data_IF_904783558743
#
_entry.id   IF_904783558743
#
_cell.length_a   1.000
_cell.length_b   1.000
_cell.length_c   1.000
_cell.angle_alpha   90.00
_cell.angle_beta   90.00
_cell.angle_gamma   90.00
#
_symmetry.space_group_name_H-M   'P 1'
#
loop_
_entity.id
_entity.type
_entity.pdbx_description
1 polymer ?
#
# COMPACT_ATOMS: atom_id res chain seq x y z
N UNK A 1 -6.77 -18.13 8.68
CA UNK A 1 -7.17 -18.28 10.09
C UNK A 1 -7.12 -16.44 10.38
N UNK A 2 -6.04 -15.88 9.79
CA UNK A 2 -6.08 -14.73 10.05
C UNK A 2 -6.87 -13.19 10.90
N UNK A 3 -7.99 -13.57 10.16
CA UNK A 3 -9.54 -13.20 10.08
C UNK A 3 -10.32 -13.55 11.24
N UNK A 4 -10.55 -14.80 11.40
CA UNK A 4 -10.88 -15.93 13.00
C UNK A 4 -10.08 -14.83 13.86
N UNK A 5 -8.67 -14.95 13.93
CA UNK A 5 -7.72 -14.61 15.23
C UNK A 5 -8.09 -12.47 15.46
N UNK A 6 -8.18 -12.09 14.19
CA UNK A 6 -8.80 -10.16 14.48
C UNK A 6 -10.13 -10.55 15.21
N UNK A 7 -10.89 -10.91 14.52
CA UNK A 7 -12.74 -11.19 14.98
C UNK A 7 -13.22 -11.74 16.14
N UNK A 8 -11.76 -12.56 16.75
CA UNK A 8 -12.04 -13.40 17.76
C UNK A 8 -12.66 -12.94 19.26
N UNK A 9 -11.86 -11.54 19.20
CA UNK A 9 -11.94 -11.00 20.21
C UNK A 9 -13.36 -10.18 20.77
N UNK A 10 -14.16 -10.00 19.29
CA UNK A 10 -15.71 -8.84 19.21
C UNK A 10 -16.77 -10.30 18.90
N UNK A 11 -15.86 -11.35 18.57
CA UNK A 11 -17.46 -12.43 18.44
C UNK A 11 -17.45 -12.97 19.98
N UNK A 12 -16.71 -13.30 20.84
CA UNK A 12 -16.85 -14.29 22.04
C UNK A 12 -16.02 -13.33 22.85
N UNK A 13 -15.48 -12.14 23.08
CA UNK A 13 -15.14 -11.41 24.25
C UNK A 13 -16.08 -11.33 25.22
N UNK A 14 -17.17 -11.18 25.18
CA UNK A 14 -18.07 -10.73 25.66
C UNK A 14 -18.44 -12.19 26.99
N UNK A 15 -18.35 -13.27 26.74
CA UNK A 15 -18.09 -14.74 27.19
C UNK A 15 -17.33 -14.82 28.09
N UNK A 16 -15.81 -13.92 27.64
CA UNK A 16 -14.74 -14.85 28.36
C UNK A 16 -14.69 -13.89 29.71
N UNK A 17 -14.07 -14.23 31.02
CA UNK A 17 -13.90 -13.85 32.61
C UNK A 17 -13.16 -12.53 31.85
N UNK A 18 -12.86 -11.43 32.55
CA UNK A 18 -12.01 -10.19 32.62
C UNK A 18 -10.66 -10.34 33.31
N UNK A 19 -10.86 -11.59 34.28
CA UNK A 19 -9.72 -11.85 34.67
C UNK A 19 -8.80 -13.07 34.43
N UNK A 20 -9.11 -13.48 33.02
CA UNK A 20 -9.09 -14.80 32.40
C UNK A 20 -7.54 -14.28 31.50
N UNK A 21 -6.29 -14.67 32.48
CA UNK A 21 -4.30 -14.34 32.15
C UNK A 21 -4.26 -14.86 30.53
N UNK A 22 -5.28 -16.02 30.05
CA UNK A 22 -4.90 -16.64 28.90
C UNK A 22 -5.24 -15.72 27.73
N UNK A 23 -6.95 -14.96 28.24
CA UNK A 23 -7.33 -14.77 27.54
C UNK A 23 -6.31 -13.19 27.07
N UNK A 24 -6.27 -12.40 28.11
CA UNK A 24 -5.30 -11.31 28.22
C UNK A 24 -3.93 -11.27 27.17
N UNK A 25 -3.34 -12.71 27.65
CA UNK A 25 -1.87 -13.12 26.70
C UNK A 25 -2.21 -13.02 25.16
N UNK A 26 -3.98 -13.63 24.43
CA UNK A 26 -3.86 -13.82 23.49
C UNK A 26 -4.11 -12.80 23.35
N UNK A 27 -4.98 -11.40 23.62
CA UNK A 27 -5.19 -10.47 23.44
C UNK A 27 -4.07 -9.33 23.33
N UNK A 28 -3.15 -9.43 23.74
CA UNK A 28 -1.48 -8.67 23.66
C UNK A 28 -0.46 -9.58 22.48
N UNK A 29 -0.68 -10.85 21.64
CA UNK A 29 -0.90 -11.07 21.07
C UNK A 29 -1.17 -10.71 19.59
N UNK A 30 -2.81 -10.57 19.89
CA UNK A 30 -3.44 -9.62 18.46
C UNK A 30 -2.88 -8.62 18.59
N UNK A 31 -2.54 -7.52 19.44
CA UNK A 31 -2.04 -6.07 19.39
C UNK A 31 -0.55 -6.04 19.04
N UNK A 32 0.08 -6.79 19.34
CA UNK A 32 1.61 -6.94 18.47
C UNK A 32 1.57 -7.34 17.35
N UNK A 33 1.11 -8.52 17.06
CA UNK A 33 0.43 -8.30 15.37
C UNK A 33 -0.09 -7.37 14.59
N UNK A 34 -1.11 -6.31 15.49
CA UNK A 34 -1.63 -5.48 14.95
C UNK A 34 -0.77 -4.31 14.46
N UNK A 35 0.51 -3.82 15.25
CA UNK A 35 1.37 -3.07 14.71
C UNK A 35 2.21 -3.55 14.07
N UNK A 36 2.85 -4.84 14.37
CA UNK A 36 3.54 -5.52 13.06
C UNK A 36 2.79 -5.52 11.61
N UNK A 37 1.73 -5.63 11.31
CA UNK A 37 1.06 -5.52 10.38
C UNK A 37 0.33 -3.73 9.61
N UNK A 38 0.76 -3.32 10.52
CA UNK A 38 0.45 -1.53 10.21
C UNK A 38 1.04 -1.14 8.91
N UNK A 39 0.50 -0.88 7.89
CA UNK A 39 1.62 -0.09 6.69
C UNK A 39 2.17 0.81 7.25
N UNK A 40 2.03 1.68 8.17
CA UNK A 40 2.89 2.58 8.58
C UNK A 40 2.80 3.11 10.36
N UNK A 41 4.19 2.84 10.55
CA UNK A 41 4.65 2.46 12.43
C UNK A 41 5.02 4.19 12.44
N UNK A 42 5.01 4.80 13.86
CA UNK A 42 5.54 5.41 14.39
C UNK A 42 6.79 5.14 15.16
N UNK A 43 8.24 6.07 15.48
CA UNK A 43 8.84 5.44 16.82
C UNK A 43 8.55 5.20 18.49
N UNK A 44 7.52 5.51 18.32
CA UNK A 44 6.87 5.60 19.50
C UNK A 44 6.10 3.92 19.95
N UNK A 45 5.17 3.57 18.74
CA UNK A 45 4.83 2.66 18.70
C UNK A 45 5.64 1.30 18.62
N UNK A 46 7.10 1.56 18.14
CA UNK A 46 8.35 0.76 17.71
C UNK A 46 8.73 0.26 19.60
N UNK A 47 8.56 1.31 20.29
CA UNK A 47 9.03 1.27 21.95
C UNK A 47 7.73 0.72 22.62
N UNK A 48 6.40 0.95 21.81
CA UNK A 48 5.82 -0.05 22.52
C UNK A 48 5.59 -1.28 22.00
N UNK A 49 6.06 -1.77 21.04
CA UNK A 49 5.83 -2.84 20.38
C UNK A 49 7.11 -3.73 21.17
N UNK A 50 8.00 -3.31 21.96
CA UNK A 50 8.96 -3.81 22.18
C UNK A 50 8.51 -4.47 23.63
N UNK A 51 8.17 -3.27 24.88
CA UNK A 51 7.39 -3.57 25.85
C UNK A 51 6.26 -4.92 25.98
N UNK A 52 5.50 -4.62 24.81
CA UNK A 52 3.86 -5.44 24.19
C UNK A 52 5.05 -6.98 24.30
N UNK A 53 6.06 -7.12 23.39
CA UNK A 53 6.70 -8.69 23.21
C UNK A 53 7.56 -9.24 24.39
N UNK A 54 7.76 -7.93 25.06
CA UNK A 54 8.16 -8.91 26.49
C UNK A 54 7.91 -9.13 27.93
N UNK A 55 6.57 -8.14 28.05
CA UNK A 55 5.10 -8.78 28.62
C UNK A 55 4.52 -9.95 28.62
N UNK A 56 4.15 -10.16 26.86
CA UNK A 56 3.68 -11.27 26.41
C UNK A 56 4.84 -12.27 26.39
N UNK A 57 5.96 -12.60 26.20
CA UNK A 57 6.81 -14.00 26.23
C UNK A 57 6.96 -14.09 27.87
N UNK A 58 7.27 -13.08 28.91
CA UNK A 58 7.22 -13.33 30.41
C UNK A 58 6.01 -13.89 30.90
N UNK A 59 4.36 -13.59 30.09
CA UNK A 59 3.67 -13.66 30.62
C UNK A 59 3.23 -15.36 30.08
N UNK A 60 3.68 -15.70 29.24
CA UNK A 60 3.33 -17.13 28.00
C UNK A 60 4.38 -17.61 29.12
N UNK A 61 5.64 -17.34 29.59
CA UNK A 61 6.44 -18.36 30.76
C UNK A 61 5.89 -18.92 31.93
N UNK A 62 4.79 -17.71 32.39
CA UNK A 62 4.34 -18.14 33.79
C UNK A 62 3.01 -18.77 33.55
N UNK A 63 2.50 -18.65 32.21
CA UNK A 63 1.15 -19.38 32.33
C UNK A 63 1.68 -20.93 31.67
N UNK A 64 2.27 -20.68 30.87
CA UNK A 64 2.80 -22.39 30.56
C UNK A 64 4.42 -22.61 30.55
N UNK A 65 4.77 -22.72 32.11
CA UNK A 65 6.08 -23.28 32.14
C UNK A 65 6.65 -24.16 31.84
N UNK A 66 6.02 -25.15 31.30
CA UNK A 66 7.11 -26.80 30.75
C UNK A 66 6.97 -26.27 29.08
N UNK A 67 6.18 -25.04 28.00
CA UNK A 67 6.37 -25.08 26.89
C UNK A 67 7.66 -24.49 26.76
N UNK A 68 8.13 -24.86 25.46
CA UNK A 68 9.29 -23.69 24.97
C UNK A 68 9.39 -22.83 24.40
N UNK A 69 9.64 -21.33 23.93
CA UNK A 69 10.08 -20.54 23.12
C UNK A 69 9.76 -21.15 21.99
N UNK A 70 9.47 -21.07 21.57
CA UNK A 70 9.28 -21.40 19.93
C UNK A 70 10.32 -19.91 18.76
N UNK A 71 10.77 -20.76 17.29
CA UNK A 71 11.43 -19.99 16.80
C UNK A 71 10.76 -18.43 16.26
N UNK A 72 9.12 -18.47 16.40
CA UNK A 72 8.71 -17.85 15.88
C UNK A 72 8.57 -16.62 17.44
N UNK A 73 8.31 -16.97 18.45
CA UNK A 73 8.25 -16.18 19.54
C UNK A 73 9.85 -15.54 19.43
N UNK A 74 10.48 -16.28 19.33
CA UNK A 74 12.39 -15.43 19.07
C UNK A 74 12.44 -14.41 18.38
N UNK A 75 12.21 -14.61 17.31
CA UNK A 75 11.92 -13.65 16.36
C UNK A 75 11.30 -12.03 15.88
N UNK A 76 10.09 -12.41 16.98
CA UNK A 76 9.31 -11.20 17.53
C UNK A 76 10.60 -10.09 18.27
N UNK A 77 11.24 -10.41 18.60
CA UNK A 77 12.39 -9.94 19.88
C UNK A 77 13.44 -9.16 18.85
N UNK A 78 13.74 -9.57 17.47
CA UNK A 78 13.99 -8.68 16.55
C UNK A 78 13.43 -8.08 15.56
N UNK A 79 12.08 -7.80 15.88
CA UNK A 79 10.91 -7.21 14.87
C UNK A 79 11.47 -5.30 14.89
N UNK A 80 11.18 -4.94 16.40
CA UNK A 80 11.41 -3.65 16.61
C UNK A 80 12.68 -2.65 16.23
N UNK A 81 13.59 -3.72 16.45
CA UNK A 81 15.02 -3.72 15.47
C UNK A 81 15.01 -3.45 13.95
N UNK A 82 14.37 -4.33 13.46
CA UNK A 82 13.82 -4.83 12.28
C UNK A 82 13.22 -3.64 11.54
N UNK A 83 12.39 -3.07 11.88
CA UNK A 83 11.10 -1.49 11.82
C UNK A 83 12.03 -0.90 11.81
N UNK A 84 12.55 -0.52 12.34
CA UNK A 84 13.71 0.67 12.62
C UNK A 84 14.79 1.24 12.06
N UNK A 85 15.05 -0.64 11.11
CA UNK A 85 16.25 -0.35 10.20
C UNK A 85 15.64 -0.10 9.01
N UNK A 86 14.18 -1.14 8.26
CA UNK A 86 13.57 -1.03 7.10
C UNK A 86 12.30 -0.79 6.96
N UNK A 87 11.67 0.28 8.30
CA UNK A 87 10.58 0.08 8.33
C UNK A 87 9.28 -0.74 8.71
N UNK A 88 8.68 -0.42 7.75
CA UNK A 88 6.96 -1.18 8.50
C UNK A 88 7.30 -2.71 7.50
N UNK A 89 7.07 -3.90 8.56
CA UNK A 89 7.32 -5.44 8.23
C UNK A 89 6.36 -5.76 6.81
N UNK A 90 5.41 -5.12 6.77
CA UNK A 90 4.20 -5.94 5.79
C UNK A 90 5.22 -5.28 4.06
N UNK A 91 5.94 -3.96 4.81
CA UNK A 91 6.44 -4.01 3.05
C UNK A 91 7.63 -4.81 2.65
N UNK A 92 7.83 -5.66 3.04
CA UNK A 92 8.80 -7.21 3.24
C UNK A 92 8.33 -8.47 3.41
N UNK A 93 6.53 -8.98 3.31
CA UNK A 93 6.46 -10.26 3.56
C UNK A 93 5.81 -10.97 2.71
N UNK A 94 6.24 -11.78 2.58
CA UNK A 94 5.41 -13.09 1.52
C UNK A 94 4.13 -13.45 0.71
N UNK A 95 3.32 -12.57 1.26
CA UNK A 95 1.65 -12.68 1.02
C UNK A 95 2.13 -12.75 -0.15
N UNK A 96 2.39 -11.72 -0.50
CA UNK A 96 1.97 -10.96 -2.19
C UNK A 96 3.09 -12.28 -3.35
N UNK A 97 3.82 -12.88 -3.02
CA UNK A 97 4.96 -13.56 -3.51
C UNK A 97 4.20 -15.53 -3.45
N UNK A 98 3.25 -15.47 -2.58
CA UNK A 98 2.32 -16.99 -2.34
C UNK A 98 1.31 -16.75 -3.29
N UNK A 99 0.62 -15.48 -3.09
CA UNK A 99 -0.38 -15.15 -3.92
C UNK A 99 0.15 -15.39 -5.58
N UNK A 100 1.12 -15.04 -5.77
CA UNK A 100 1.17 -14.69 -7.32
C UNK A 100 1.76 -16.52 -7.63
N UNK A 101 2.28 -17.03 -6.52
CA UNK A 101 2.71 -18.73 -7.43
C UNK A 101 0.93 -19.50 -7.42
N UNK A 102 -0.21 -18.81 -6.96
CA UNK A 102 -1.08 -19.47 -7.37
C UNK A 102 -1.61 -19.56 -8.25
N UNK A 103 -1.05 -18.70 -9.29
CA UNK A 103 -1.28 -18.37 -10.41
C UNK A 103 -0.35 -19.70 -11.89
N UNK A 104 0.72 -20.05 -11.18
CA UNK A 104 1.76 -20.93 -11.50
C UNK A 104 1.02 -22.20 -10.85
N UNK A 105 0.97 -22.40 -9.81
CA UNK A 105 0.16 -23.75 -9.35
C UNK A 105 -1.19 -24.24 -10.53
N UNK A 106 -1.44 -23.04 -11.00
CA UNK A 106 -2.80 -23.43 -11.48
C UNK A 106 -2.38 -23.96 -13.39
N UNK A 107 -1.71 -22.90 -13.60
CA UNK A 107 -1.07 -23.18 -14.74
C UNK A 107 -0.42 -24.22 -15.15
N UNK A 108 0.74 -24.94 -14.43
CA UNK A 108 1.13 -26.16 -14.38
C UNK A 108 0.22 -27.21 -14.23
N UNK A 109 -1.19 -27.16 -13.52
CA UNK A 109 -2.48 -28.04 -13.71
C UNK A 109 -2.91 -28.14 -15.11
N UNK A 110 -2.68 -27.88 -15.55
CA UNK A 110 -3.71 -26.94 -16.58
C UNK A 110 -2.78 -27.42 -18.22
N UNK A 111 -1.88 -27.39 -17.81
CA UNK A 111 -0.63 -27.70 -18.81
C UNK A 111 -0.57 -29.21 -19.17
N UNK A 112 -0.07 -29.66 -18.01
CA UNK A 112 -0.38 -30.87 -17.85
C UNK A 112 1.09 -31.96 -17.99
N UNK A 113 1.96 -30.94 -19.11
CA UNK A 113 3.31 -31.48 -19.09
C UNK A 113 3.85 -30.37 -17.61
N UNK A 114 5.19 -31.71 -17.54
CA UNK A 114 5.93 -31.48 -16.53
C UNK A 114 7.56 -31.54 -16.75
N UNK A 115 7.43 -32.19 -18.27
CA UNK A 115 9.23 -31.70 -18.47
C UNK A 115 9.31 -30.11 -18.44
N UNK A 116 10.62 -29.91 -17.93
CA UNK A 116 11.45 -28.46 -18.03
C UNK A 116 9.97 -27.17 -17.63
N UNK A 117 9.05 -27.65 -16.53
CA UNK A 117 8.41 -26.99 -16.27
C UNK A 117 8.56 -25.69 -15.74
N UNK A 118 9.54 -25.12 -15.24
CA UNK A 118 9.75 -23.87 -15.32
C UNK A 118 10.06 -22.96 -16.31
N UNK A 119 10.69 -23.52 -17.44
CA UNK A 119 10.83 -23.32 -18.88
C UNK A 119 9.36 -22.92 -19.17
N UNK A 120 8.73 -23.34 -19.26
CA UNK A 120 6.97 -23.61 -20.25
C UNK A 120 6.52 -21.88 -19.03
N UNK A 121 6.54 -22.90 -17.84
CA UNK A 121 5.64 -21.12 -16.73
C UNK A 121 5.98 -19.59 -17.43
N UNK A 122 7.38 -19.94 -17.43
CA UNK A 122 8.21 -18.51 -17.53
C UNK A 122 7.86 -17.82 -18.57
N UNK A 123 7.89 -18.84 -19.86
CA UNK A 123 7.74 -18.45 -21.19
C UNK A 123 6.20 -17.97 -21.53
N UNK A 124 4.62 -18.42 -21.13
CA UNK A 124 3.57 -18.51 -21.24
C UNK A 124 3.56 -16.96 -20.27
N UNK A 125 4.26 -16.88 -18.71
CA UNK A 125 3.79 -15.50 -17.87
C UNK A 125 4.64 -14.79 -18.85
N UNK A 126 5.63 -14.83 -19.40
CA UNK A 126 6.21 -13.43 -20.23
C UNK A 126 5.43 -13.17 -21.53
N UNK A 127 5.04 -13.92 -22.11
CA UNK A 127 4.27 -14.05 -23.15
C UNK A 127 2.74 -13.13 -23.52
N UNK A 128 2.39 -13.65 -21.82
CA UNK A 128 1.09 -13.11 -21.19
C UNK A 128 1.57 -11.53 -20.90
N UNK A 129 2.76 -11.20 -20.10
CA UNK A 129 2.83 -9.73 -20.20
C UNK A 129 3.59 -8.83 -20.69
N UNK A 130 4.14 -9.45 -22.23
CA UNK A 130 4.12 -9.11 -23.32
C UNK A 130 2.75 -8.47 -24.27
N UNK A 131 1.70 -9.40 -24.44
CA UNK A 131 0.63 -8.83 -24.57
C UNK A 131 -0.07 -8.02 -23.63
N UNK A 132 0.04 -7.81 -22.34
CA UNK A 132 -0.27 -7.25 -21.74
C UNK A 132 0.01 -5.68 -21.52
N UNK A 133 1.00 -5.35 -22.09
CA UNK A 133 2.07 -4.20 -22.43
C UNK A 133 1.88 -3.55 -23.44
N UNK A 134 1.53 -4.45 -24.55
CA UNK A 134 1.31 -4.01 -25.72
C UNK A 134 0.04 -3.50 -25.98
N UNK A 135 -0.91 -3.91 -25.57
CA UNK A 135 -2.43 -3.85 -25.25
C UNK A 135 -2.79 -2.73 -24.46
N UNK A 136 -1.87 -1.99 -23.37
CA UNK A 136 -1.96 -1.05 -23.45
C UNK A 136 -0.99 0.47 -24.16
N UNK A 137 -2.23 0.82 -25.00
CA UNK A 137 -1.32 1.80 -25.82
C UNK A 137 -1.56 3.58 -25.28
N UNK A 138 -0.45 3.62 -24.63
CA UNK A 138 0.50 4.79 -24.55
C UNK A 138 0.28 5.33 -23.02
N UNK A 139 -1.01 4.90 -22.23
CA UNK A 139 -1.48 5.86 -21.61
C UNK A 139 -2.07 5.24 -20.50
N UNK A 140 -1.90 3.44 -20.55
CA UNK A 140 -2.50 2.58 -19.09
C UNK A 140 -1.60 1.74 -18.80
N UNK A 141 -0.70 2.11 -17.61
CA UNK A 141 0.12 1.44 -16.75
C UNK A 141 0.97 0.30 -17.55
N UNK A 142 1.98 0.82 -17.78
CA UNK A 142 3.58 0.17 -17.69
C UNK A 142 3.29 -0.40 -15.93
N UNK A 143 4.25 -1.71 -15.85
CA UNK A 143 4.32 -2.19 -14.36
C UNK A 143 5.36 -1.16 -13.90
N UNK A 144 6.03 -0.41 -14.79
CA UNK A 144 7.40 0.41 -14.19
C UNK A 144 6.46 1.66 -13.55
N UNK A 145 5.59 2.25 -14.40
CA UNK A 145 5.34 3.28 -14.51
C UNK A 145 3.51 3.56 -14.49
N UNK A 146 3.34 3.84 -13.51
CA UNK A 146 1.24 4.30 -13.30
C UNK A 146 1.63 5.55 -14.65
N UNK A 147 0.60 5.35 -15.37
CA UNK A 147 0.56 6.36 -16.12
C UNK A 147 -0.22 7.56 -15.80
N UNK A 148 -0.47 8.56 -16.93
CA UNK A 148 -1.20 9.55 -15.84
C UNK A 148 -3.16 9.19 -16.98
N UNK A 149 -3.91 8.75 -15.89
CA UNK A 149 -5.16 8.85 -15.99
C UNK A 149 -5.97 9.98 -15.69
N UNK A 150 -7.08 10.21 -17.33
CA UNK A 150 -7.60 11.63 -17.18
C UNK A 150 -9.12 11.02 -16.98
N UNK A 151 -9.83 12.22 -15.97
CA UNK A 151 -11.16 11.78 -15.83
C UNK A 151 -11.92 12.53 -16.80
N UNK A 152 -13.06 12.14 -17.39
CA UNK A 152 -14.47 13.06 -17.85
C UNK A 152 -13.92 14.83 -17.66
N UNK A 153 -14.29 15.47 -18.70
CA UNK A 153 -13.69 16.98 -19.25
C UNK A 153 -13.77 17.33 -20.16
N UNK A 154 -13.77 18.80 -20.13
CA UNK A 154 -14.02 19.64 -21.09
C UNK A 154 -13.05 20.61 -22.07
N UNK A 155 -12.69 20.59 -23.26
CA UNK A 155 -12.06 21.07 -24.02
C UNK A 155 -12.60 22.73 -24.19
N UNK A 156 -11.42 23.10 -23.91
CA UNK A 156 -11.09 25.01 -24.24
C UNK A 156 -9.74 25.48 -24.46
N UNK A 157 -9.91 26.60 -24.98
CA UNK A 157 -8.51 27.01 -25.83
C UNK A 157 -7.98 27.94 -24.37
N UNK A 158 -6.58 28.25 -24.64
CA UNK A 158 -5.74 29.16 -23.84
C UNK A 158 -6.17 30.39 -23.53
N UNK A 159 -6.87 30.75 -24.60
CA UNK A 159 -7.34 32.05 -24.83
C UNK A 159 -8.51 32.17 -23.59
N UNK A 160 -9.62 31.40 -23.74
CA UNK A 160 -10.49 31.59 -22.80
C UNK A 160 -10.80 31.24 -21.52
N UNK A 161 -9.57 30.17 -20.59
CA UNK A 161 -9.47 30.06 -19.43
C UNK A 161 -8.81 31.10 -18.81
N UNK A 162 -9.61 31.69 -17.13
CA UNK A 162 -9.23 33.08 -16.76
C UNK A 162 -7.48 32.77 -16.11
N UNK A 163 -7.30 31.58 -15.91
CA UNK A 163 -5.89 31.35 -15.43
C UNK A 163 -4.50 31.37 -17.31
N UNK A 164 -4.94 31.68 -17.71
CA UNK A 164 -4.29 31.89 -18.94
C UNK A 164 -3.23 32.39 -18.38
N UNK A 165 -2.21 33.62 -17.81
CA UNK A 165 -1.42 34.34 -17.27
C UNK A 165 -0.43 33.20 -16.45
N UNK A 166 -1.28 32.12 -15.59
CA UNK A 166 -0.40 31.21 -14.54
C UNK A 166 0.22 29.95 -15.83
N UNK A 167 -0.94 29.77 -16.96
CA UNK A 167 -0.20 28.46 -18.20
C UNK A 167 0.97 29.05 -18.78
N UNK A 168 1.19 30.92 -19.30
CA UNK A 168 1.66 31.38 -20.02
C UNK A 168 2.93 31.25 -19.15
N UNK A 169 3.10 31.21 -18.09
CA UNK A 169 4.23 31.47 -16.95
C UNK A 169 4.73 30.16 -16.79
N UNK A 170 4.23 28.82 -16.61
CA UNK A 170 4.45 27.73 -16.43
C UNK A 170 4.98 26.79 -17.73
N UNK A 171 4.04 26.91 -18.67
CA UNK A 171 4.65 26.80 -20.14
C UNK A 171 5.07 27.58 -21.20
N UNK A 172 6.01 28.00 -21.13
CA UNK A 172 6.97 28.95 -22.06
C UNK A 172 6.35 28.86 -23.63
N UNK A 173 5.28 27.90 -23.79
CA UNK A 173 4.86 27.57 -25.50
C UNK A 173 3.79 28.07 -25.88
N UNK A 174 2.68 28.32 -25.00
CA UNK A 174 1.62 28.21 -24.67
C UNK A 174 0.72 29.65 -25.87
N UNK A 175 0.33 29.13 -27.38
CA UNK A 175 -0.28 30.11 -27.35
C UNK A 175 -1.75 30.09 -27.46
N UNK A 176 -2.32 31.19 -28.05
CA UNK A 176 -4.00 31.50 -27.30
C UNK A 176 -4.85 30.15 -28.28
N UNK A 177 -4.22 29.63 -29.23
CA UNK A 177 -4.98 28.78 -29.94
C UNK A 177 -4.74 27.01 -29.44
N UNK A 178 -3.51 27.49 -28.27
CA UNK A 178 -3.15 26.03 -27.19
C UNK A 178 -4.52 24.96 -26.87
N UNK A 179 -4.50 24.06 -27.53
CA UNK A 179 -6.08 23.27 -26.46
C UNK A 179 -5.53 22.83 -25.40
N UNK A 180 -6.53 23.13 -24.28
CA UNK A 180 -6.69 22.82 -22.86
C UNK A 180 -7.83 22.04 -22.40
N UNK A 181 -7.69 21.04 -21.58
CA UNK A 181 -8.59 19.82 -21.91
C UNK A 181 -8.74 20.01 -20.08
N UNK A 182 -9.41 20.58 -19.94
CA UNK A 182 -10.21 20.87 -18.02
C UNK A 182 -10.78 19.22 -17.33
N UNK A 183 -9.74 18.44 -17.25
CA UNK A 183 -10.47 17.43 -16.34
C UNK A 183 -11.10 17.66 -14.87
N UNK A 184 -12.27 16.98 -14.44
CA UNK A 184 -12.81 17.08 -13.01
C UNK A 184 -11.76 16.09 -12.09
N UNK A 185 -10.56 15.11 -12.92
CA UNK A 185 -9.38 14.51 -11.95
C UNK A 185 -8.77 13.97 -13.11
N UNK A 186 -7.46 13.46 -12.18
CA UNK A 186 -6.53 13.16 -12.94
C UNK A 186 -5.82 12.38 -11.74
N UNK A 187 -5.01 11.05 -12.29
CA UNK A 187 -4.42 9.88 -11.30
C UNK A 187 -3.29 10.53 -11.73
N UNK A 188 -2.34 10.86 -11.14
CA UNK A 188 -0.57 10.92 -11.41
C UNK A 188 0.09 9.87 -11.13
N UNK A 189 0.44 8.86 -11.01
CA UNK A 189 1.60 7.71 -10.88
C UNK A 189 0.52 6.98 -9.30
N UNK A 190 -0.77 7.22 -9.93
CA UNK A 190 -1.66 6.47 -8.90
C UNK A 190 -2.21 6.52 -7.82
N UNK A 191 -1.89 8.40 -7.55
CA UNK A 191 -2.66 9.18 -6.92
C UNK A 191 -3.77 9.61 -7.86
N UNK A 192 -4.89 9.68 -7.05
CA UNK A 192 -6.08 10.42 -7.56
C UNK A 192 -5.96 11.98 -7.20
N UNK A 193 -6.14 12.69 -7.87
CA UNK A 193 -6.50 14.52 -7.63
C UNK A 193 -7.47 14.59 -8.07
N UNK A 194 -8.51 15.56 -7.26
CA UNK A 194 -10.20 15.63 -7.88
C UNK A 194 -9.70 17.26 -7.47
N UNK A 195 -11.05 18.10 -8.79
CA UNK A 195 -11.02 19.10 -8.02
C UNK A 195 -11.55 19.59 -6.91
N UNK A 196 -11.49 20.36 -5.64
CA UNK A 196 -12.11 20.73 -4.45
C UNK A 196 -11.01 19.47 -3.55
N UNK A 197 -10.36 18.63 -3.95
CA UNK A 197 -9.48 17.99 -2.88
C UNK A 197 -8.02 18.82 -2.38
N UNK A 198 -7.87 18.39 -0.92
CA UNK A 198 -6.93 19.41 -0.17
C UNK A 198 -5.46 18.50 -0.41
N UNK A 199 -4.93 19.10 -0.93
CA UNK A 199 -3.39 18.47 -0.63
C UNK A 199 -2.10 18.89 -0.06
N UNK A 200 -1.54 18.39 0.79
CA UNK A 200 -0.40 18.66 1.60
C UNK A 200 1.11 19.31 0.99
N UNK A 201 0.93 20.62 0.90
CA UNK A 201 2.26 21.38 0.40
C UNK A 201 3.58 21.06 1.00
N UNK A 202 3.18 21.15 2.26
CA UNK A 202 5.01 21.42 3.55
C UNK A 202 4.11 22.09 4.56
N UNK A 203 5.52 22.62 5.18
CA UNK A 203 5.61 22.64 6.79
C UNK A 203 6.05 24.39 6.55
N UNK A 204 5.07 25.14 7.48
CA UNK A 204 6.12 26.27 7.62
C UNK A 204 6.45 26.96 8.80
N UNK A 205 7.70 27.47 8.74
CA UNK A 205 8.55 27.74 10.23
C UNK A 205 8.44 27.40 11.47
N UNK A 206 6.86 27.28 12.02
CA UNK A 206 6.64 27.05 13.00
C UNK A 206 6.07 25.25 13.39
N UNK A 207 6.76 24.58 11.78
CA UNK A 207 6.08 23.01 11.86
C UNK A 207 4.60 22.88 11.75
N UNK A 208 3.84 23.86 11.16
CA UNK A 208 2.69 23.46 11.18
C UNK A 208 2.19 23.45 9.58
N UNK A 209 1.52 22.11 9.49
CA UNK A 209 0.85 21.62 7.63
C UNK A 209 0.64 22.59 7.18
N UNK A 210 0.91 22.81 6.07
CA UNK A 210 0.45 23.78 4.96
C UNK A 210 -0.61 22.84 3.86
N UNK A 211 -1.56 23.39 3.16
CA UNK A 211 -2.63 22.90 2.85
C UNK A 211 -3.16 23.71 1.51
N UNK A 212 -3.32 23.07 0.14
CA UNK A 212 -3.62 23.54 -0.98
C UNK A 212 -5.10 23.26 -1.05
N UNK A 213 -5.86 23.79 -1.51
CA UNK A 213 -7.24 23.42 -2.75
C UNK A 213 -6.99 23.29 -3.76
N UNK A 214 -7.25 21.96 -4.65
CA UNK A 214 -7.10 22.26 -6.35
C UNK A 214 -8.21 22.56 -6.58
N UNK A 215 -8.11 23.96 -7.05
CA UNK A 215 -9.57 24.60 -7.72
C UNK A 215 -9.59 23.63 -9.27
N UNK A 216 -9.12 24.04 -9.94
CA UNK A 216 -8.88 23.48 -11.21
C UNK A 216 -7.72 22.57 -11.72
N UNK A 217 -7.93 21.45 -13.23
CA UNK A 217 -6.90 20.58 -13.60
C UNK A 217 -6.97 20.88 -14.90
N UNK A 218 -5.97 21.64 -15.66
CA UNK A 218 -5.81 21.46 -16.52
C UNK A 218 -4.52 21.09 -17.12
N UNK A 219 -4.96 20.73 -18.48
CA UNK A 219 -4.01 19.34 -18.96
C UNK A 219 -3.89 19.71 -20.28
N UNK A 220 -2.27 20.55 -20.93
CA UNK A 220 -1.55 20.45 -21.89
C UNK A 220 -0.90 19.66 -22.56
N UNK A 221 -1.17 19.64 -24.10
CA UNK A 221 -0.37 18.47 -24.93
C UNK A 221 -1.26 17.06 -24.26
N UNK A 222 -2.20 16.41 -25.26
CA UNK A 222 -2.43 15.30 -25.61
C UNK A 222 -1.72 14.66 -26.54
N UNK A 223 -0.26 14.01 -25.86
CA UNK A 223 0.54 13.12 -26.73
C UNK A 223 -0.45 11.74 -27.17
#
# INVERSE_FOLDING_TARGET
>A
MWCLALHLPLLVGDYVPEDDEHWKLLCTLLEITRIVFAPTISKNQVAYLQILIQEHHEKFKELFPQCNIIPKMHYMIHMPRTILGFGPLVRSWCMRYEAKHHYFKRLAVTTGNFINLPCTLSKIHQESVSYRLQASNGSLSSFIEKGVEIGPGTNRYAADVPYQAQLKEENGNTNPLTPVYEARWVTIHGTKHKVGAVIHIGYNAEELPLFWKIEKIAIINKV
#
